data_IF_726020975631
#
_entry.id   IF_726020975631
#
_cell.length_a   1.000
_cell.length_b   1.000
_cell.length_c   1.000
_cell.angle_alpha   90.00
_cell.angle_beta   90.00
_cell.angle_gamma   90.00
#
_symmetry.space_group_name_H-M   'P 1'
#
loop_
_entity.id
_entity.type
_entity.pdbx_description
1 polymer ?
#
# COMPACT_ATOMS: atom_id res chain seq x y z
N UNK A 1 26.35 -31.21 -34.15
CA UNK A 1 26.31 -30.54 -32.70
C UNK A 1 25.27 -30.62 -32.01
N UNK A 2 25.97 -31.31 -30.56
CA UNK A 2 25.09 -32.23 -29.98
C UNK A 2 24.33 -31.15 -28.85
N UNK A 3 23.28 -32.03 -28.35
CA UNK A 3 22.20 -30.68 -27.71
C UNK A 3 22.58 -31.01 -26.49
N UNK A 4 22.21 -29.61 -25.62
CA UNK A 4 22.37 -29.24 -24.10
C UNK A 4 21.08 -29.73 -23.71
N UNK A 5 21.15 -30.78 -23.08
CA UNK A 5 19.66 -30.47 -21.80
C UNK A 5 20.27 -29.65 -20.29
N UNK A 6 19.45 -29.53 -19.68
CA UNK A 6 19.01 -28.47 -18.57
C UNK A 6 19.34 -28.98 -17.62
N UNK A 7 20.02 -29.40 -16.56
CA UNK A 7 20.23 -30.11 -15.58
C UNK A 7 19.11 -29.51 -14.21
N UNK A 8 18.27 -30.26 -13.99
CA UNK A 8 17.69 -29.78 -12.19
C UNK A 8 18.33 -30.07 -11.07
N UNK A 9 18.50 -28.67 -10.61
CA UNK A 9 19.02 -28.90 -9.13
C UNK A 9 20.12 -27.28 -8.87
N UNK A 10 19.48 -26.62 -9.08
CA UNK A 10 20.04 -25.13 -8.79
C UNK A 10 19.42 -24.65 -7.64
N UNK A 11 19.41 -24.86 -6.35
CA UNK A 11 18.45 -24.66 -5.04
C UNK A 11 19.24 -23.08 -5.40
N UNK A 12 18.27 -21.73 -5.51
CA UNK A 12 18.47 -21.15 -5.35
C UNK A 12 18.67 -20.70 -3.69
N UNK A 13 19.90 -19.73 -3.54
CA UNK A 13 20.20 -19.11 -2.55
C UNK A 13 19.26 -18.53 -1.98
N UNK A 14 18.93 -19.16 -0.82
CA UNK A 14 17.30 -17.96 0.18
C UNK A 14 17.90 -16.62 0.00
N UNK A 15 17.77 -15.73 -0.72
CA UNK A 15 17.77 -14.09 -0.13
C UNK A 15 17.63 -14.01 1.28
N UNK A 16 18.51 -13.83 2.33
CA UNK A 16 17.87 -13.68 3.27
C UNK A 16 17.67 -11.85 2.71
N UNK A 17 16.32 -11.54 2.86
CA UNK A 17 16.14 -10.18 3.06
C UNK A 17 16.72 -9.48 4.40
N UNK A 18 17.40 -8.84 4.24
CA UNK A 18 18.19 -8.06 5.31
C UNK A 18 17.07 -7.17 6.12
N UNK A 19 16.24 -7.82 7.40
CA UNK A 19 15.20 -7.16 7.57
C UNK A 19 15.84 -6.00 8.24
N UNK A 20 15.63 -4.66 7.52
CA UNK A 20 15.69 -2.97 7.56
C UNK A 20 14.98 -2.89 9.00
N UNK A 21 15.56 -2.01 9.35
CA UNK A 21 15.28 -1.18 11.49
C UNK A 21 13.96 -1.29 10.44
N UNK A 22 12.86 -2.05 11.57
CA UNK A 22 11.46 -1.65 12.03
C UNK A 22 11.15 -0.07 12.04
N UNK A 23 10.90 0.37 10.68
CA UNK A 23 10.58 2.02 10.90
C UNK A 23 8.84 1.74 10.81
N UNK A 24 8.74 2.39 12.26
CA UNK A 24 7.13 2.77 12.75
C UNK A 24 6.95 4.05 12.01
N UNK A 25 6.16 4.10 10.89
CA UNK A 25 5.54 4.78 9.85
C UNK A 25 4.26 5.47 10.58
N UNK A 26 3.99 5.46 12.21
CA UNK A 26 3.39 6.19 12.29
C UNK A 26 3.72 7.83 13.12
N UNK A 27 4.90 7.58 13.32
CA UNK A 27 6.29 8.46 13.97
C UNK A 27 5.76 9.98 12.42
N UNK A 28 5.49 9.43 11.36
CA UNK A 28 6.23 10.08 10.28
C UNK A 28 5.31 11.58 9.95
N UNK A 29 4.00 11.59 10.78
CA UNK A 29 3.05 12.64 10.66
C UNK A 29 4.15 13.86 11.31
N UNK A 30 4.37 13.13 12.60
CA UNK A 30 5.11 14.33 14.00
C UNK A 30 6.67 14.89 13.20
N UNK A 31 7.36 13.62 12.88
CA UNK A 31 8.58 14.26 12.19
C UNK A 31 8.50 14.82 10.74
N UNK A 32 7.21 14.95 10.66
CA UNK A 32 7.08 15.88 9.25
C UNK A 32 6.65 17.21 9.98
N UNK A 33 5.55 17.36 10.81
CA UNK A 33 5.23 18.60 11.87
C UNK A 33 6.44 19.55 11.98
N UNK A 34 7.85 18.90 12.53
CA UNK A 34 8.67 19.00 13.42
C UNK A 34 9.57 19.34 12.31
N UNK A 35 9.70 19.09 10.88
CA UNK A 35 10.71 19.46 9.70
C UNK A 35 10.26 20.57 9.42
N UNK A 36 8.36 21.13 9.15
CA UNK A 36 7.97 21.69 8.66
C UNK A 36 8.03 23.76 9.60
N UNK A 37 7.92 23.34 11.29
CA UNK A 37 8.34 24.26 11.62
C UNK A 37 9.60 24.80 11.78
N UNK A 38 11.16 23.46 11.09
CA UNK A 38 11.95 24.24 11.49
C UNK A 38 12.62 24.81 9.65
N UNK A 39 11.86 24.02 8.66
CA UNK A 39 12.44 24.37 7.13
C UNK A 39 11.38 25.21 6.56
N UNK A 40 10.00 25.10 6.82
CA UNK A 40 9.15 25.75 6.42
C UNK A 40 8.96 27.34 7.05
N UNK A 41 10.15 28.40 7.05
CA UNK A 41 9.88 29.43 8.01
C UNK A 41 8.59 30.25 7.52
N UNK A 42 8.57 30.52 5.88
CA UNK A 42 7.97 30.97 5.46
C UNK A 42 5.91 30.35 4.99
N UNK A 43 6.03 29.64 5.62
CA UNK A 43 4.27 28.83 5.49
C UNK A 43 4.10 28.57 4.12
N UNK A 44 5.14 28.31 3.44
CA UNK A 44 4.72 28.02 1.90
C UNK A 44 4.33 26.58 1.45
N UNK A 45 4.27 25.33 2.46
CA UNK A 45 3.80 24.00 2.37
C UNK A 45 2.58 24.33 2.75
N UNK A 46 1.31 23.55 2.06
CA UNK A 46 -0.09 23.50 2.45
C UNK A 46 -0.32 21.71 2.46
N UNK A 47 -0.81 21.22 3.31
CA UNK A 47 -1.64 19.77 3.02
C UNK A 47 -2.49 19.85 2.12
N UNK A 48 -2.29 18.33 1.53
CA UNK A 48 -2.90 18.43 -0.17
C UNK A 48 -3.88 17.26 0.28
N UNK A 49 -5.37 17.44 0.09
CA UNK A 49 -5.86 16.61 -0.01
C UNK A 49 -6.26 15.45 -1.27
N UNK A 50 -5.99 14.22 -0.78
CA UNK A 50 -5.90 13.54 -2.37
C UNK A 50 -7.64 12.97 -2.17
N UNK A 51 -8.14 12.88 -3.01
CA UNK A 51 -9.69 12.31 -2.97
C UNK A 51 -9.48 10.81 -3.83
N UNK A 52 -9.91 10.08 -3.07
CA UNK A 52 -10.64 9.00 -4.39
C UNK A 52 -11.39 9.03 -5.61
N UNK A 53 -11.24 8.67 -6.60
CA UNK A 53 -12.26 9.09 -7.60
C UNK A 53 -13.65 8.11 -7.36
N UNK A 54 -14.84 9.25 -8.44
CA UNK A 54 -16.39 8.88 -7.49
C UNK A 54 -16.63 7.12 -8.56
N UNK A 55 -15.95 6.56 -8.92
CA UNK A 55 -16.15 5.31 -9.60
C UNK A 55 -15.14 4.62 -9.77
N UNK A 56 -15.13 3.23 -8.80
CA UNK A 56 -14.42 2.69 -9.02
C UNK A 56 -13.76 1.05 -10.50
N UNK A 57 -13.30 0.29 -10.69
CA UNK A 57 -13.68 -1.03 -10.95
C UNK A 57 -12.72 -1.84 -10.63
N UNK A 58 -13.52 -2.88 -10.13
CA UNK A 58 -13.26 -3.98 -9.32
C UNK A 58 -12.66 -5.12 -10.34
N UNK A 59 -12.09 -5.86 -10.17
CA UNK A 59 -12.07 -6.77 -11.05
C UNK A 59 -12.09 -8.29 -9.95
N UNK A 60 -12.97 -9.22 -9.93
CA UNK A 60 -13.28 -10.29 -9.15
C UNK A 60 -13.16 -11.40 -9.83
N UNK A 61 -13.37 -12.68 -9.14
CA UNK A 61 -12.88 -14.16 -9.78
C UNK A 61 -13.09 -15.01 -8.16
N UNK A 62 -14.76 -15.58 -8.64
CA UNK A 62 -15.23 -16.40 -7.68
C UNK A 62 -14.69 -17.66 -6.85
N UNK A 63 -14.32 -18.42 -8.19
CA UNK A 63 -12.98 -19.50 -8.10
C UNK A 63 -11.44 -19.29 -9.08
N UNK A 64 -11.06 -19.93 -8.69
CA UNK A 64 -9.65 -20.32 -9.33
C UNK A 64 -9.93 -20.48 -11.05
N UNK A 65 -11.05 -21.43 -11.25
CA UNK A 65 -11.34 -21.32 -12.69
C UNK A 65 -12.12 -20.73 -13.39
N UNK A 66 -13.04 -19.78 -12.55
CA UNK A 66 -13.82 -19.05 -12.93
C UNK A 66 -13.60 -17.66 -13.91
N UNK A 67 -14.13 -17.47 -14.59
CA UNK A 67 -14.17 -15.93 -15.29
C UNK A 67 -14.16 -15.04 -14.27
N UNK A 68 -12.83 -14.05 -14.72
CA UNK A 68 -13.01 -12.90 -13.82
C UNK A 68 -14.06 -11.70 -14.04
N UNK A 69 -14.91 -11.40 -13.53
CA UNK A 69 -16.19 -10.37 -13.48
C UNK A 69 -14.89 -8.50 -13.27
N UNK A 70 -15.83 -8.17 -14.35
CA UNK A 70 -15.67 -6.95 -14.00
C UNK A 70 -16.81 -6.06 -13.42
N UNK A 71 -16.42 -5.22 -12.37
CA UNK A 71 -17.88 -4.10 -11.64
C UNK A 71 -17.18 -3.01 -11.51
N UNK A 72 -18.29 -2.09 -12.12
CA UNK A 72 -18.06 -0.88 -11.92
C UNK A 72 -18.66 -0.26 -10.36
N UNK A 73 -18.19 0.31 -9.52
CA UNK A 73 -18.27 0.27 -7.93
C UNK A 73 -18.67 2.00 -8.29
N UNK A 74 -19.91 2.57 -7.27
CA UNK A 74 -19.82 3.71 -6.81
C UNK A 74 -19.98 4.17 -5.70
N UNK A 75 -20.12 5.64 -4.92
CA UNK A 75 -20.01 6.00 -3.96
C UNK A 75 -20.44 4.50 -2.48
N UNK A 76 -21.38 4.10 -2.93
CA UNK A 76 -21.98 3.23 -1.92
C UNK A 76 -21.56 2.30 -1.63
N UNK A 77 -21.25 1.67 -2.78
CA UNK A 77 -20.56 -0.03 -2.89
C UNK A 77 -18.81 0.61 -2.88
N UNK A 78 -18.35 1.42 -2.89
CA UNK A 78 -16.96 1.75 -2.71
C UNK A 78 -16.48 1.87 -1.05
N UNK A 79 -18.01 2.36 -0.70
CA UNK A 79 -17.54 2.60 1.68
C UNK A 79 -18.17 1.25 1.82
N UNK A 80 -18.90 0.45 1.33
CA UNK A 80 -19.08 -1.35 1.90
C UNK A 80 -17.39 -2.05 1.59
N UNK A 81 -16.89 -1.76 0.61
CA UNK A 81 -15.91 -2.36 0.04
C UNK A 81 -14.66 -2.21 0.75
N UNK A 82 -14.48 -0.68 1.37
CA UNK A 82 -13.27 -0.31 2.12
C UNK A 82 -13.78 -0.67 3.34
N UNK A 83 -15.11 -0.06 4.29
CA UNK A 83 -15.48 -0.88 5.42
C UNK A 83 -14.80 -2.50 5.54
N UNK A 84 -15.69 -3.32 4.40
CA UNK A 84 -14.85 -4.53 4.63
C UNK A 84 -13.71 -5.23 4.78
N UNK A 85 -12.75 -4.55 4.20
CA UNK A 85 -11.05 -4.47 3.78
C UNK A 85 -10.11 -3.91 5.20
N UNK A 86 -10.92 -2.58 5.58
CA UNK A 86 -10.57 -2.68 7.10
C UNK A 86 -11.22 -3.97 8.34
N UNK A 87 -12.29 -4.23 8.05
CA UNK A 87 -12.39 -5.31 9.08
C UNK A 87 -11.73 -6.51 8.83
N UNK A 88 -11.59 -6.79 7.66
CA UNK A 88 -10.20 -7.74 7.45
C UNK A 88 -9.14 -7.34 8.18
N UNK A 89 -8.55 -6.56 8.08
CA UNK A 89 -7.08 -5.83 8.35
C UNK A 89 -7.49 -5.58 10.12
N UNK A 90 -8.60 -5.08 10.31
CA UNK A 90 -8.47 -5.32 11.88
C UNK A 90 -8.84 -6.80 12.62
N UNK A 91 -9.15 -7.48 11.95
CA UNK A 91 -9.37 -9.17 12.34
C UNK A 91 -7.90 -9.86 12.23
N UNK A 92 -7.33 -9.62 10.99
CA UNK A 92 -6.13 -10.01 11.20
C UNK A 92 -4.84 -9.19 11.93
N UNK A 93 -4.71 -7.97 12.48
CA UNK A 93 -4.14 -7.79 13.72
C UNK A 93 -4.53 -7.78 14.84
N UNK A 94 -6.12 -7.51 15.11
CA UNK A 94 -6.28 -8.10 16.68
C UNK A 94 -5.96 -9.14 16.53
N UNK A 95 -5.76 -10.25 16.39
CA UNK A 95 -5.73 -11.96 15.98
C UNK A 95 -4.31 -11.98 16.61
N UNK A 96 -3.33 -11.19 16.61
CA UNK A 96 -2.09 -11.38 17.12
C UNK A 96 -1.77 -12.33 15.86
N UNK A 97 -1.89 -13.06 15.03
CA UNK A 97 -2.10 -14.32 14.96
C UNK A 97 -1.58 -15.01 13.00
N UNK A 98 -1.10 -13.68 12.38
CA UNK A 98 -0.37 -13.89 11.01
C UNK A 98 0.67 -12.30 10.95
N UNK A 99 1.68 -12.49 10.35
CA UNK A 99 2.25 -11.12 9.87
C UNK A 99 1.92 -11.33 8.49
N UNK A 100 1.76 -10.37 7.84
CA UNK A 100 1.16 -9.84 6.47
C UNK A 100 2.08 -9.79 5.52
N UNK A 101 2.74 -11.29 5.43
CA UNK A 101 4.05 -11.32 4.79
C UNK A 101 3.87 -10.95 2.95
N UNK A 102 2.24 -11.15 2.46
CA UNK A 102 2.44 -11.13 1.33
C UNK A 102 1.41 -10.00 0.62
N UNK A 103 1.63 -8.40 1.68
CA UNK A 103 1.75 -7.15 1.46
C UNK A 103 2.32 -6.55 1.30
N UNK A 104 2.00 -5.07 0.53
CA UNK A 104 2.99 -3.59 0.63
C UNK A 104 2.02 -2.94 1.23
N UNK A 105 2.84 -1.89 2.36
CA UNK A 105 2.44 -1.36 2.48
C UNK A 105 2.68 0.42 1.83
N UNK A 106 1.58 0.92 1.26
CA UNK A 106 2.63 2.29 0.54
C UNK A 106 1.59 3.26 1.68
N UNK A 107 2.73 4.10 2.18
CA UNK A 107 2.02 5.80 2.78
C UNK A 107 2.12 6.64 1.84
N UNK A 108 1.27 7.07 1.41
CA UNK A 108 0.79 7.91 0.54
C UNK A 108 0.84 9.89 1.35
N UNK A 109 2.21 10.64 1.09
CA UNK A 109 1.60 12.13 1.75
C UNK A 109 1.66 13.17 0.82
N UNK A 110 1.11 14.24 1.10
CA UNK A 110 0.96 14.93 -0.26
C UNK A 110 0.76 16.50 0.44
N UNK A 111 1.71 17.13 0.14
CA UNK A 111 1.99 18.73 0.45
C UNK A 111 2.21 19.42 -1.03
N UNK A 112 1.51 20.31 -0.81
CA UNK A 112 1.64 21.61 -2.34
C UNK A 112 2.28 22.94 -1.58
N UNK A 113 3.35 23.27 -2.24
CA UNK A 113 4.04 23.89 -2.56
C UNK A 113 3.04 25.33 -3.04
N UNK A 114 3.16 26.43 -2.00
CA UNK A 114 2.61 27.68 -2.93
C UNK A 114 3.50 28.71 -2.62
N UNK A 115 3.88 29.41 -3.76
CA UNK A 115 4.40 30.43 -3.82
C UNK A 115 3.78 31.92 -3.38
N UNK A 116 4.54 32.60 -2.95
CA UNK A 116 3.42 34.27 -3.10
C UNK A 116 3.32 35.10 -4.44
N UNK A 117 2.49 35.72 -4.63
CA UNK A 117 2.65 36.51 -5.79
C UNK A 117 3.13 37.46 -5.88
#
# INVERSE_FOLDING_TARGET
>A
QPQTQPQPGQKRPAESEAEGPEVDYTQVPQEMDRRFERLDVDGMLRPTVITASETWTRRAQKALLANTEMQVLGPPEQRSERDAAFDLLDALTRSGALPVEHAALHVVIAATHCFDK
#
